data_IF_625584340837
#
_entry.id   IF_625584340837
#
_cell.length_a   1.000
_cell.length_b   1.000
_cell.length_c   1.000
_cell.angle_alpha   90.00
_cell.angle_beta   90.00
_cell.angle_gamma   90.00
#
_symmetry.space_group_name_H-M   'P 1'
#
loop_
_entity.id
_entity.type
_entity.pdbx_description
1 polymer ?
#
# COMPACT_ATOMS: atom_id res chain seq x y z
N UNK A 1 -16.49 -30.62 -62.94
CA UNK A 1 -15.71 -31.12 -61.41
C UNK A 1 -15.48 -29.63 -60.97
N UNK A 2 -15.77 -29.31 -59.67
CA UNK A 2 -15.51 -28.14 -59.16
C UNK A 2 -15.16 -28.54 -57.45
N UNK A 3 -13.79 -28.13 -57.13
CA UNK A 3 -13.12 -28.03 -56.60
C UNK A 3 -13.53 -27.37 -55.55
N UNK A 4 -14.16 -26.95 -54.16
CA UNK A 4 -14.07 -26.35 -53.42
C UNK A 4 -12.86 -26.28 -52.08
N UNK A 5 -12.21 -25.12 -51.84
CA UNK A 5 -11.32 -24.95 -51.18
C UNK A 5 -11.94 -24.33 -49.85
N UNK A 6 -11.50 -25.28 -48.77
CA UNK A 6 -12.22 -24.41 -47.08
C UNK A 6 -10.85 -23.90 -46.77
N UNK A 7 -10.88 -22.88 -46.70
CA UNK A 7 -9.85 -22.66 -46.33
C UNK A 7 -9.98 -22.25 -44.33
N UNK A 8 -9.56 -22.65 -43.61
CA UNK A 8 -9.72 -23.03 -42.38
C UNK A 8 -8.91 -22.16 -41.82
N UNK A 9 -9.67 -20.78 -41.73
CA UNK A 9 -8.68 -20.06 -40.66
C UNK A 9 -8.69 -20.14 -39.09
N UNK A 10 -7.38 -20.66 -38.91
CA UNK A 10 -6.69 -20.67 -37.33
C UNK A 10 -6.94 -19.38 -36.73
N UNK A 11 -7.73 -18.93 -35.66
CA UNK A 11 -7.29 -17.77 -35.10
C UNK A 11 -6.57 -18.40 -34.03
N UNK A 12 -5.70 -17.78 -33.72
CA UNK A 12 -4.70 -18.00 -32.93
C UNK A 12 -4.78 -17.22 -31.87
N UNK A 13 -6.20 -17.40 -31.17
CA UNK A 13 -6.37 -16.33 -30.03
C UNK A 13 -5.30 -16.52 -28.54
N UNK A 14 -4.51 -15.84 -28.79
CA UNK A 14 -3.22 -14.97 -27.82
C UNK A 14 -4.41 -14.65 -26.62
N UNK A 15 -4.36 -16.06 -25.94
CA UNK A 15 -4.86 -16.40 -24.16
C UNK A 15 -4.25 -14.97 -23.29
N UNK A 16 -4.72 -13.68 -23.43
CA UNK A 16 -4.15 -12.34 -22.62
C UNK A 16 -4.39 -12.93 -21.26
N UNK A 17 -3.79 -13.11 -20.62
CA UNK A 17 -3.86 -14.38 -19.04
C UNK A 17 -4.30 -12.71 -18.76
N UNK A 18 -5.45 -12.82 -17.88
CA UNK A 18 -6.32 -11.79 -17.04
C UNK A 18 -5.34 -10.76 -15.98
N UNK A 19 -5.49 -9.49 -16.27
CA UNK A 19 -4.74 -8.79 -15.79
C UNK A 19 -5.03 -9.08 -14.79
N UNK A 20 -4.15 -8.75 -13.70
CA UNK A 20 -3.67 -8.77 -12.00
C UNK A 20 -4.85 -7.61 -11.86
N UNK A 21 -5.48 -8.18 -10.67
CA UNK A 21 -6.22 -6.87 -9.99
C UNK A 21 -5.29 -6.25 -9.34
N UNK A 22 -5.89 -4.91 -9.72
CA UNK A 22 -5.48 -3.58 -9.11
C UNK A 22 -5.30 -3.75 -7.55
N UNK A 23 -6.09 -4.26 -6.90
CA UNK A 23 -6.33 -4.35 -5.31
C UNK A 23 -6.50 -5.83 -5.05
N UNK A 24 -5.82 -5.81 -4.21
CA UNK A 24 -5.86 -7.50 -3.05
C UNK A 24 -5.87 -7.11 -1.73
N UNK A 25 -6.83 -8.37 -1.33
CA UNK A 25 -6.64 -8.24 0.36
C UNK A 25 -7.76 -8.52 1.05
N UNK A 26 -7.85 -8.06 1.76
CA UNK A 26 -9.61 -7.29 2.94
C UNK A 26 -9.59 -6.27 2.68
N UNK A 27 -11.26 -5.98 2.91
CA UNK A 27 -11.02 -4.60 3.53
C UNK A 27 -12.76 -5.15 4.37
N UNK A 28 -13.22 -4.26 5.38
CA UNK A 28 -14.13 -4.77 6.40
C UNK A 28 -15.04 -3.23 6.79
N UNK A 29 -16.18 -3.24 6.97
CA UNK A 29 -16.95 -1.94 7.56
C UNK A 29 -17.97 -2.84 8.65
N UNK A 30 -17.71 -2.34 9.85
CA UNK A 30 -18.13 -3.02 11.16
C UNK A 30 -18.46 -4.52 11.13
N UNK A 31 -16.88 -5.10 10.67
CA UNK A 31 -16.87 -6.41 10.54
C UNK A 31 -17.39 -7.87 9.24
N UNK A 32 -18.21 -6.60 8.78
CA UNK A 32 -18.58 -6.80 7.32
C UNK A 32 -17.44 -6.90 6.21
N UNK A 33 -17.25 -7.97 5.41
CA UNK A 33 -16.55 -7.72 3.91
C UNK A 33 -16.49 -7.17 3.32
N UNK A 34 -16.15 -5.97 2.13
CA UNK A 34 -16.27 -5.05 1.53
C UNK A 34 -15.71 -5.52 0.01
N UNK A 35 -16.64 -5.97 -0.82
CA UNK A 35 -15.91 -5.79 -2.01
C UNK A 35 -15.27 -4.57 -2.83
N UNK A 36 -13.87 -4.74 -2.74
CA UNK A 36 -13.22 -3.68 -3.73
C UNK A 36 -13.60 -3.95 -5.39
N UNK A 37 -14.46 -3.01 -5.91
CA UNK A 37 -14.83 -2.88 -7.24
C UNK A 37 -13.52 -2.69 -8.27
N UNK A 38 -13.13 -1.22 -7.76
CA UNK A 38 -11.49 -0.93 -8.64
C UNK A 38 -11.02 -0.14 -7.55
N UNK A 39 -9.71 0.66 -7.83
CA UNK A 39 -9.10 1.88 -7.42
C UNK A 39 -9.10 3.07 -8.11
N UNK A 40 -8.66 4.23 -8.05
CA UNK A 40 -8.13 5.18 -8.31
C UNK A 40 -7.12 6.00 -7.99
N UNK A 41 -5.95 6.40 -8.14
CA UNK A 41 -5.01 7.34 -8.14
C UNK A 41 -5.70 8.75 -8.95
N UNK A 42 -5.19 9.51 -8.02
CA UNK A 42 -5.13 11.36 -8.11
C UNK A 42 -4.40 11.82 -7.52
N UNK A 43 -4.40 13.75 -7.93
CA UNK A 43 -3.44 14.22 -7.21
C UNK A 43 -4.61 15.49 -6.28
N UNK A 44 -4.70 15.62 -5.09
CA UNK A 44 -4.62 16.34 -4.13
C UNK A 44 -3.74 17.65 -4.16
N UNK A 45 -3.61 18.12 -2.37
CA UNK A 45 -1.95 18.56 -2.31
C UNK A 45 -1.11 17.56 -2.41
N UNK A 46 -1.32 16.01 -2.27
CA UNK A 46 -0.87 15.35 -2.48
C UNK A 46 -1.10 13.95 -3.03
N UNK A 47 -0.43 13.04 -3.63
CA UNK A 47 -0.35 12.09 -4.42
C UNK A 47 -1.71 11.30 -3.39
N UNK A 48 -2.73 10.94 -3.92
CA UNK A 48 -3.84 10.14 -3.11
C UNK A 48 -3.93 9.01 -4.04
N UNK A 49 -4.47 7.59 -3.14
CA UNK A 49 -5.33 6.38 -3.39
C UNK A 49 -6.80 6.53 -2.92
N UNK A 50 -7.77 6.16 -3.87
CA UNK A 50 -9.07 5.66 -3.56
C UNK A 50 -9.61 4.22 -3.67
N UNK A 51 -9.85 3.44 -3.04
CA UNK A 51 -10.55 2.37 -3.03
C UNK A 51 -11.87 2.21 -3.16
N UNK A 52 -12.28 1.70 -4.16
CA UNK A 52 -13.80 2.17 -4.53
C UNK A 52 -14.67 0.77 -4.20
N UNK A 53 -15.50 0.73 -3.12
CA UNK A 53 -16.91 -0.22 -3.17
C UNK A 53 -18.07 0.27 -3.40
N UNK A 54 -18.89 -0.85 -3.05
CA UNK A 54 -20.90 -1.08 -3.87
C UNK A 54 -21.28 0.51 -2.33
N UNK A 55 -20.10 0.39 -0.78
CA UNK A 55 -21.15 0.91 -0.25
C UNK A 55 -20.07 2.40 0.52
N UNK A 56 -19.37 2.75 -0.35
CA UNK A 56 -18.65 4.57 -0.45
C UNK A 56 -17.19 3.72 -1.12
N UNK A 57 -16.18 4.79 -0.67
CA UNK A 57 -14.97 4.83 -0.98
C UNK A 57 -14.22 5.03 0.31
N UNK A 58 -12.50 4.40 0.84
CA UNK A 58 -11.83 4.49 0.96
C UNK A 58 -10.48 5.33 0.43
N UNK A 59 -10.36 6.45 1.50
CA UNK A 59 -9.14 7.32 0.58
C UNK A 59 -7.77 7.36 1.24
N UNK A 60 -6.93 7.33 0.98
CA UNK A 60 -5.67 7.72 1.65
C UNK A 60 -4.97 8.26 0.68
N UNK A 61 -5.09 9.86 1.60
CA UNK A 61 -3.75 10.66 1.18
C UNK A 61 -3.26 11.46 2.49
N UNK A 62 -1.81 11.82 2.49
CA UNK A 62 -1.25 12.46 3.44
C UNK A 62 -0.97 11.77 4.71
N UNK A 63 -0.92 10.45 4.77
CA UNK A 63 -0.63 10.31 6.04
C UNK A 63 -2.39 9.46 6.84
N UNK A 64 -2.88 9.93 6.31
CA UNK A 64 -4.34 9.65 7.11
C UNK A 64 -5.36 8.71 5.94
N UNK A 65 -6.80 8.04 6.44
CA UNK A 65 -7.63 7.77 6.16
C UNK A 65 -8.48 8.70 6.00
N UNK A 66 -9.90 8.54 5.08
CA UNK A 66 -10.87 8.93 4.90
C UNK A 66 -11.96 7.61 4.48
N UNK A 67 -12.81 7.90 4.89
CA UNK A 67 -14.54 7.12 4.59
C UNK A 67 -15.25 7.96 3.89
N UNK A 68 -15.75 7.42 2.48
CA UNK A 68 -17.23 8.11 2.03
C UNK A 68 -18.18 7.16 1.62
N UNK A 69 -19.18 7.37 2.22
CA UNK A 69 -20.34 6.70 1.89
C UNK A 69 -21.14 6.57 0.77
N UNK A 70 -20.46 7.59 0.01
CA UNK A 70 -21.12 7.48 -1.76
C UNK A 70 -19.53 7.61 -2.55
N UNK A 71 -19.35 6.97 -3.41
CA UNK A 71 -18.18 7.44 -4.65
C UNK A 71 -17.87 8.79 -4.90
N UNK A 72 -19.48 9.36 -5.01
CA UNK A 72 -19.32 10.69 -5.51
C UNK A 72 -18.69 12.15 -4.30
N UNK A 73 -18.66 11.62 -3.02
CA UNK A 73 -18.52 12.14 -1.92
C UNK A 73 -17.33 12.74 -2.16
N UNK A 74 -16.53 14.00 -1.86
CA UNK A 74 -15.28 14.36 -2.00
C UNK A 74 -14.00 13.36 -1.47
N UNK A 75 -13.55 13.96 -0.64
CA UNK A 75 -12.64 13.55 0.44
C UNK A 75 -13.18 12.00 1.15
N UNK A 76 -14.21 12.63 2.19
CA UNK A 76 -15.18 12.12 2.88
C UNK A 76 -14.54 12.29 4.37
N UNK A 77 -15.09 11.83 5.14
CA UNK A 77 -14.33 11.54 6.68
C UNK A 77 -13.39 11.30 7.49
N UNK A 78 -12.65 12.05 7.93
CA UNK A 78 -11.35 11.24 8.20
C UNK A 78 -11.73 10.47 9.38
N UNK A 79 -10.86 9.43 9.37
CA UNK A 79 -11.14 8.38 10.21
C UNK A 79 -9.49 8.60 11.20
N UNK A 80 -10.36 7.94 12.56
CA UNK A 80 -9.17 7.96 13.85
C UNK A 80 -9.00 6.09 13.63
N UNK A 81 -7.58 6.08 13.41
CA UNK A 81 -6.53 4.65 13.09
C UNK A 81 -6.04 4.57 14.53
N UNK A 82 -6.20 3.42 15.05
CA UNK A 82 -5.44 2.80 16.25
C UNK A 82 -4.76 1.89 15.62
N UNK A 83 -4.56 1.53 14.03
CA UNK A 83 -3.27 1.11 13.71
C UNK A 83 -3.16 1.77 11.97
N UNK A 84 -2.35 1.60 11.02
CA UNK A 84 -2.07 2.77 10.28
C UNK A 84 -0.60 2.43 9.56
N UNK A 85 -0.57 0.91 9.37
CA UNK A 85 0.51 0.44 8.82
C UNK A 85 1.24 0.73 7.04
N UNK A 86 1.82 1.45 6.24
CA UNK A 86 1.88 1.77 5.61
C UNK A 86 2.96 1.73 4.88
N UNK A 87 3.14 0.45 3.96
CA UNK A 87 4.48 1.43 2.53
C UNK A 87 3.68 1.63 1.41
N UNK A 88 4.48 2.95 1.13
CA UNK A 88 3.72 3.29 -0.15
C UNK A 88 4.77 4.41 -1.75
N UNK A 89 4.04 4.09 -2.20
CA UNK A 89 5.12 5.08 -2.94
C UNK A 89 3.95 5.51 -4.33
N UNK A 90 3.87 6.75 -5.51
CA UNK A 90 3.10 6.80 -6.28
C UNK A 90 3.43 8.17 -6.79
N UNK A 91 3.20 8.49 -8.10
CA UNK A 91 3.75 9.49 -8.88
C UNK A 91 2.94 9.95 -10.30
N UNK A 92 3.17 11.13 -10.99
CA UNK A 92 2.62 11.56 -12.06
C UNK A 92 3.13 11.31 -12.92
N UNK A 93 2.44 10.86 -14.02
CA UNK A 93 3.42 11.02 -15.47
C UNK A 93 3.09 12.23 -16.20
N UNK A 94 4.01 12.14 -17.23
CA UNK A 94 4.25 13.69 -18.13
C UNK A 94 2.73 13.98 -18.57
N UNK A 95 1.66 12.43 -18.63
CA UNK A 95 0.50 13.43 -19.64
C UNK A 95 -0.40 13.80 -18.14
N UNK A 96 -0.33 13.94 -17.15
CA UNK A 96 -0.72 13.98 -15.95
C UNK A 96 -1.99 12.57 -14.97
N UNK A 97 -1.51 11.99 -15.60
CA UNK A 97 -2.13 10.63 -14.90
C UNK A 97 -1.43 10.19 -13.81
N UNK A 98 -1.93 9.76 -12.56
CA UNK A 98 -1.72 9.28 -11.56
C UNK A 98 -1.30 7.98 -11.47
N UNK A 99 -0.27 7.21 -10.32
CA UNK A 99 0.13 5.77 -10.39
C UNK A 99 0.32 5.71 -8.78
N UNK A 100 -0.39 4.39 -8.18
CA UNK A 100 0.16 4.26 -7.30
C UNK A 100 0.03 2.89 -6.44
N UNK A 101 1.61 2.43 -5.66
CA UNK A 101 1.94 1.07 -5.54
C UNK A 101 1.68 1.24 -3.68
N UNK A 102 1.40 0.16 -3.08
CA UNK A 102 1.73 0.20 -1.52
C UNK A 102 0.85 -1.15 -1.51
N UNK A 103 1.21 -1.01 -0.03
CA UNK A 103 0.28 -1.76 1.15
C UNK A 103 0.01 -0.78 2.68
N UNK A 104 -1.63 -1.20 2.37
CA UNK A 104 -2.14 -0.52 3.43
C UNK A 104 -2.65 -1.74 4.74
N UNK A 105 -1.99 -1.41 5.97
CA UNK A 105 -2.76 -2.55 7.02
C UNK A 105 -3.40 -1.21 8.14
N UNK A 106 -4.55 -1.08 8.45
CA UNK A 106 -5.26 -0.23 9.18
C UNK A 106 -6.50 -0.80 9.99
N UNK A 107 -6.84 -0.05 11.25
CA UNK A 107 -8.05 -0.72 12.07
C UNK A 107 -8.16 0.92 12.41
N UNK A 108 -9.07 1.37 12.12
CA UNK A 108 -10.07 2.37 12.08
C UNK A 108 -11.58 2.40 12.79
N UNK A 109 -11.81 4.08 13.07
CA UNK A 109 -13.31 4.15 13.36
C UNK A 109 -13.33 5.43 12.68
N UNK A 110 -15.15 5.60 12.37
CA UNK A 110 -15.00 7.08 11.98
C UNK A 110 -16.87 7.07 11.74
N UNK A 111 -17.29 7.83 11.36
CA UNK A 111 -18.75 7.83 11.19
C UNK A 111 -19.66 7.12 10.88
N UNK A 112 -19.32 6.04 10.17
CA UNK A 112 -19.72 5.15 9.20
C UNK A 112 -19.72 4.09 9.87
N UNK A 113 -18.94 3.93 10.99
CA UNK A 113 -18.65 2.89 11.84
C UNK A 113 -16.59 2.12 11.87
N UNK A 114 -16.66 0.94 12.42
CA UNK A 114 -14.97 0.33 12.43
C UNK A 114 -14.87 0.17 10.79
N UNK A 115 -13.74 0.79 10.47
CA UNK A 115 -13.17 0.14 9.09
C UNK A 115 -11.74 -0.53 9.19
N UNK A 116 -11.40 -1.63 8.78
CA UNK A 116 -10.20 -2.55 9.17
C UNK A 116 -9.73 -3.32 7.30
N UNK A 117 -8.77 -2.55 7.27
CA UNK A 117 -8.55 -3.65 6.19
C UNK A 117 -6.35 -3.82 5.96
N UNK A 118 -6.02 -4.87 5.20
CA UNK A 118 -4.95 -5.31 4.87
C UNK A 118 -4.52 -5.46 3.25
N UNK A 119 -4.44 -4.15 2.68
CA UNK A 119 -4.49 -4.53 0.97
C UNK A 119 -3.19 -3.87 0.56
N UNK A 120 -3.23 -5.04 -0.48
CA UNK A 120 -2.14 -4.51 -1.50
C UNK A 120 -2.63 -3.79 -2.58
N UNK A 121 -1.71 -2.50 -3.03
CA UNK A 121 -2.56 -2.02 -3.71
C UNK A 121 -1.64 -1.28 -5.43
N UNK A 122 -2.04 -1.84 -6.72
CA UNK A 122 -1.16 -1.62 -7.45
C UNK A 122 -2.30 -0.86 -8.85
N UNK A 123 -2.57 1.09 -8.65
CA UNK A 123 -3.85 1.88 -9.09
C UNK A 123 -3.08 2.59 -10.47
N UNK A 124 -3.86 2.35 -11.00
CA UNK A 124 -3.32 3.82 -12.04
C UNK A 124 -2.94 3.06 -13.12
N UNK A 125 -2.99 1.83 -13.57
CA UNK A 125 -2.24 1.01 -14.55
C UNK A 125 -0.51 1.00 -14.68
N UNK A 126 0.12 0.56 -13.43
CA UNK A 126 1.39 1.15 -12.92
C UNK A 126 2.46 -0.07 -14.09
N UNK A 127 3.18 0.38 -14.24
CA UNK A 127 3.83 -0.49 -15.34
C UNK A 127 4.94 -1.26 -14.69
N UNK A 128 5.48 -2.39 -15.34
CA UNK A 128 7.18 -2.37 -14.83
C UNK A 128 7.91 -1.81 -14.55
N UNK A 129 8.44 -0.91 -14.95
CA UNK A 129 9.55 0.03 -14.84
C UNK A 129 9.05 0.82 -13.62
N UNK A 130 7.70 1.38 -13.74
CA UNK A 130 7.30 2.14 -12.38
C UNK A 130 6.98 1.32 -11.12
N UNK A 131 6.53 -0.04 -11.21
CA UNK A 131 6.92 -0.54 -10.19
C UNK A 131 7.87 -0.86 -9.45
N UNK A 132 9.38 -1.25 -10.75
CA UNK A 132 10.78 -1.52 -9.88
C UNK A 132 10.96 -0.62 -9.43
N UNK A 133 11.01 0.55 -9.87
CA UNK A 133 11.28 2.40 -9.11
C UNK A 133 10.94 2.08 -7.86
N UNK A 134 9.34 1.82 -7.95
CA UNK A 134 8.41 2.48 -6.05
C UNK A 134 9.09 0.85 -5.13
N UNK A 135 9.38 0.02 -5.77
CA UNK A 135 10.32 -1.14 -5.43
C UNK A 135 11.99 -1.00 -4.70
N UNK A 136 12.44 -0.12 -5.65
CA UNK A 136 13.32 0.43 -5.45
C UNK A 136 13.88 1.09 -4.15
N UNK A 137 13.46 2.48 -4.69
CA UNK A 137 12.80 3.72 -3.86
C UNK A 137 12.42 3.15 -2.31
N UNK A 138 11.68 2.09 -2.15
CA UNK A 138 11.19 1.46 -0.92
C UNK A 138 12.22 1.00 0.18
N UNK A 139 13.00 0.03 -0.88
CA UNK A 139 14.40 0.14 -0.50
C UNK A 139 15.76 0.81 -0.16
N UNK A 140 15.59 1.76 -0.79
CA UNK A 140 16.82 2.07 -0.33
C UNK A 140 16.04 3.03 0.46
N UNK A 141 14.60 3.89 0.58
CA UNK A 141 14.36 4.00 2.43
C UNK A 141 14.82 3.22 3.18
N UNK A 142 14.44 1.94 3.21
CA UNK A 142 14.57 1.07 4.67
C UNK A 142 15.78 1.36 4.53
N UNK A 143 17.27 1.23 3.73
CA UNK A 143 18.38 0.97 3.79
C UNK A 143 18.99 2.15 4.46
N UNK A 144 18.36 3.84 4.36
CA UNK A 144 18.66 4.71 4.97
C UNK A 144 18.05 4.29 6.17
N UNK A 145 16.93 4.11 6.47
CA UNK A 145 16.71 4.51 8.03
C UNK A 145 17.30 3.44 9.14
N UNK A 146 17.90 2.32 8.60
CA UNK A 146 18.64 1.09 9.15
C UNK A 146 19.85 1.64 9.66
N UNK A 147 20.17 2.27 8.53
CA UNK A 147 21.78 2.92 8.85
C UNK A 147 21.88 4.02 9.93
N UNK A 148 20.48 4.78 10.08
CA UNK A 148 20.04 5.51 11.75
C UNK A 148 20.39 4.37 12.64
N UNK A 149 19.75 3.55 12.47
CA UNK A 149 19.51 2.18 13.52
C UNK A 149 20.80 1.76 14.03
N UNK A 150 21.50 1.55 13.03
CA UNK A 150 22.48 1.06 13.13
C UNK A 150 23.73 1.98 14.01
N UNK A 151 23.85 3.37 13.49
CA UNK A 151 24.16 3.94 14.56
C UNK A 151 24.17 4.59 15.49
N UNK A 152 22.66 4.11 16.53
CA UNK A 152 22.47 4.44 17.34
C UNK A 152 22.03 3.37 18.35
N UNK A 153 22.26 1.80 17.69
CA UNK A 153 23.08 0.63 18.27
C UNK A 153 24.86 1.05 18.68
N UNK A 154 25.26 1.44 17.73
CA UNK A 154 27.24 1.28 18.15
C UNK A 154 27.26 2.68 19.23
N UNK A 155 25.76 3.39 19.66
CA UNK A 155 26.10 4.53 20.44
C UNK A 155 25.63 4.02 21.63
N UNK A 156 24.81 3.16 21.87
CA UNK A 156 24.57 2.61 22.96
C UNK A 156 25.43 1.37 23.49
N UNK A 157 26.18 1.00 22.66
CA UNK A 157 26.82 -0.44 22.95
C UNK A 157 26.00 -1.71 22.27
N UNK A 158 24.78 -1.63 21.79
CA UNK A 158 23.56 -2.53 21.02
C UNK A 158 24.53 -3.24 19.46
N UNK A 159 23.59 -4.28 18.91
CA UNK A 159 23.75 -4.91 17.79
C UNK A 159 22.66 -4.43 17.50
N UNK A 160 22.63 -3.93 16.22
CA UNK A 160 21.52 -3.41 15.38
C UNK A 160 21.14 -5.13 14.21
N UNK A 161 19.84 -5.47 13.57
CA UNK A 161 19.31 -6.49 12.87
C UNK A 161 18.73 -5.62 12.02
N UNK A 162 18.30 -4.80 12.02
CA UNK A 162 17.52 -4.07 10.97
C UNK A 162 17.21 -4.34 10.02
N UNK A 163 18.40 -4.52 9.46
CA UNK A 163 18.38 -5.14 7.91
C UNK A 163 17.81 -6.46 7.68
N UNK A 164 18.41 -7.08 8.65
CA UNK A 164 18.05 -8.58 8.39
C UNK A 164 16.84 -9.15 8.49
N UNK A 165 16.57 -8.61 9.93
CA UNK A 165 15.38 -9.03 10.73
C UNK A 165 14.11 -8.18 10.10
N UNK A 166 14.43 -7.35 8.92
CA UNK A 166 13.40 -6.30 8.15
C UNK A 166 12.47 -5.79 9.52
N UNK A 167 12.76 -4.99 10.88
CA UNK A 167 12.03 -4.28 11.80
C UNK A 167 11.09 -3.91 11.22
N UNK A 168 9.93 -4.04 11.68
CA UNK A 168 8.28 -3.59 11.81
C UNK A 168 8.57 -1.62 11.60
N UNK A 169 7.99 -0.76 11.10
CA UNK A 169 7.77 0.86 11.73
C UNK A 169 7.97 0.79 13.35
N UNK A 170 7.14 0.13 13.82
CA UNK A 170 6.95 0.70 15.39
C UNK A 170 8.42 -0.05 16.47
N UNK A 171 9.16 -1.09 15.89
CA UNK A 171 10.15 -1.62 16.39
C UNK A 171 11.28 -0.45 16.36
N UNK A 172 11.56 -0.21 14.79
CA UNK A 172 12.47 0.81 14.21
C UNK A 172 12.35 1.96 14.67
N UNK A 173 11.31 2.44 15.35
CA UNK A 173 10.60 3.97 16.52
C UNK A 173 11.50 3.48 17.75
N UNK A 174 10.98 2.76 18.24
CA UNK A 174 11.06 2.36 19.54
C UNK A 174 12.41 2.12 19.75
N UNK A 175 13.11 1.34 19.28
CA UNK A 175 14.67 0.93 19.32
C UNK A 175 15.72 2.62 18.47
N UNK A 176 15.12 3.62 18.24
CA UNK A 176 15.57 4.50 18.02
C UNK A 176 15.37 5.75 18.84
N UNK A 177 14.08 5.24 19.33
CA UNK A 177 13.85 6.60 20.62
C UNK A 177 14.73 5.76 21.73
N UNK A 178 15.18 4.55 22.02
CA UNK A 178 16.03 4.02 23.23
C UNK A 178 17.27 5.01 23.77
N UNK A 179 17.07 5.25 25.14
CA UNK A 179 18.58 6.13 25.47
C UNK A 179 19.49 5.11 26.10
N UNK A 180 18.78 4.11 26.79
CA UNK A 180 20.15 3.03 26.69
C UNK A 180 19.86 1.98 26.45
N UNK A 181 20.72 0.99 26.51
CA UNK A 181 20.98 -0.51 25.94
C UNK A 181 19.82 -1.24 26.51
N UNK A 182 19.03 -0.96 27.71
CA UNK A 182 18.17 -1.97 28.33
C UNK A 182 16.29 -1.76 27.37
N UNK A 183 16.44 -0.22 27.16
CA UNK A 183 15.22 0.26 26.67
C UNK A 183 15.88 -0.43 25.12
N UNK A 184 16.57 -0.35 24.49
CA UNK A 184 17.18 -0.61 23.30
C UNK A 184 16.50 -2.30 23.26
N UNK A 185 16.92 -2.89 24.32
CA UNK A 185 16.33 -4.13 24.20
C UNK A 185 15.02 -4.46 24.83
N UNK A 186 14.59 -3.82 25.42
CA UNK A 186 12.82 -3.88 25.25
C UNK A 186 12.14 -4.12 25.08
N UNK A 187 12.57 -3.01 23.29
CA UNK A 187 12.19 -2.68 22.20
C UNK A 187 11.73 -3.96 21.05
N UNK A 188 13.00 -5.14 21.11
CA UNK A 188 13.04 -5.75 20.74
C UNK A 188 12.44 -7.34 21.30
N UNK A 189 12.08 -7.21 22.70
CA UNK A 189 11.68 -8.49 23.10
C UNK A 189 10.06 -8.10 23.31
N UNK A 190 9.44 -6.93 23.14
CA UNK A 190 8.12 -6.50 22.79
C UNK A 190 7.41 -6.87 21.63
N UNK A 191 8.41 -7.64 20.64
CA UNK A 191 7.55 -8.60 19.96
C UNK A 191 6.11 -9.91 19.71
#
# INVERSE_FOLDING_TARGET
>A
MRAWLLLVVVACGSEKKPPKPEVQGSLSLDGKPLTVSSCRAGRGVTTYVEVLTAQGKLRFEDKQLFWATTAADGRGDKLDCQKLDRSWGGGMRPDGTAYFRGHLIFACRGPAGAVTGDLMIDCGRITAEERASLDKNRTDMLVERCDDIDKRAAELGATSRCREDKWSGEIQACVNAATTKEAWDACLTAR
#
